data_IF_217919759572
#
_entry.id   IF_217919759572
#
_cell.length_a   1.000
_cell.length_b   1.000
_cell.length_c   1.000
_cell.angle_alpha   90.00
_cell.angle_beta   90.00
_cell.angle_gamma   90.00
#
_symmetry.space_group_name_H-M   'P 1'
#
loop_
_entity.id
_entity.type
_entity.pdbx_description
1 polymer ?
#
# COMPACT_ATOMS: atom_id res chain seq x y z
N UNK A 1 6.37 0.54 -47.36
CA UNK A 1 6.68 0.81 -46.71
C UNK A 1 5.20 1.30 -45.67
N UNK A 2 4.73 0.49 -45.08
CA UNK A 2 3.62 0.83 -44.58
C UNK A 2 3.32 1.82 -43.33
N UNK A 3 3.20 2.79 -43.31
CA UNK A 3 3.30 3.81 -42.04
C UNK A 3 2.17 2.98 -40.87
N UNK A 4 2.74 2.66 -39.54
CA UNK A 4 1.92 2.59 -38.65
C UNK A 4 1.08 3.89 -38.80
N UNK A 5 -0.14 4.06 -38.37
CA UNK A 5 -0.68 5.03 -38.29
C UNK A 5 -0.33 4.78 -36.68
N UNK A 6 -0.30 6.24 -36.03
CA UNK A 6 0.30 6.21 -34.88
C UNK A 6 -1.11 6.29 -33.99
N UNK A 7 -1.92 5.10 -33.28
CA UNK A 7 -3.02 5.14 -32.96
C UNK A 7 -2.54 6.16 -31.37
N UNK A 8 -3.69 7.65 -31.54
CA UNK A 8 -3.35 7.90 -30.57
C UNK A 8 -3.43 7.54 -29.35
N UNK A 9 -2.43 7.80 -28.66
CA UNK A 9 -1.73 7.33 -27.25
C UNK A 9 -2.89 8.00 -26.25
N UNK A 10 -3.71 6.73 -25.78
CA UNK A 10 -4.89 7.39 -24.56
C UNK A 10 -3.82 8.27 -23.38
N UNK A 11 -4.70 9.30 -23.40
CA UNK A 11 -4.32 9.97 -22.67
C UNK A 11 -3.68 9.66 -21.07
N UNK A 12 -2.82 10.64 -21.18
CA UNK A 12 -1.65 10.08 -19.72
C UNK A 12 -2.14 9.83 -18.61
N UNK A 13 -2.04 9.09 -17.88
CA UNK A 13 -2.49 8.72 -16.16
C UNK A 13 -1.41 9.69 -15.72
N UNK A 14 -2.25 11.06 -14.85
CA UNK A 14 -0.58 12.02 -14.26
C UNK A 14 -0.67 11.03 -13.00
N UNK A 15 -1.74 10.68 -12.10
CA UNK A 15 -1.35 10.49 -10.52
C UNK A 15 -2.15 9.33 -10.43
N UNK A 16 -1.96 8.49 -9.30
CA UNK A 16 -3.17 7.79 -9.43
C UNK A 16 -2.82 7.29 -7.35
N UNK A 17 -3.30 7.11 -6.34
CA UNK A 17 -3.89 6.46 -5.11
C UNK A 17 -5.17 5.96 -4.49
N UNK A 18 -4.71 5.23 -4.35
CA UNK A 18 -6.19 4.60 -3.10
C UNK A 18 -6.56 5.37 -2.00
N UNK A 19 -8.35 5.31 -2.74
CA UNK A 19 -9.05 5.87 -1.43
C UNK A 19 -9.77 4.75 -0.79
N UNK A 20 -9.58 5.00 0.58
CA UNK A 20 -10.27 3.60 1.44
C UNK A 20 -11.55 4.49 1.71
N UNK A 21 -12.68 3.54 2.55
CA UNK A 21 -14.21 3.86 2.75
C UNK A 21 -13.55 4.02 4.51
N UNK A 22 -14.03 4.80 5.22
CA UNK A 22 -14.45 4.53 6.84
C UNK A 22 -15.13 5.14 7.41
N UNK A 23 -15.68 4.48 8.72
CA UNK A 23 -16.80 4.97 9.97
C UNK A 23 -15.64 5.83 10.40
N UNK A 24 -14.22 5.61 10.61
CA UNK A 24 -13.75 5.70 11.84
C UNK A 24 -12.34 6.45 11.06
N UNK A 25 -12.59 7.78 10.67
CA UNK A 25 -11.46 8.81 10.06
C UNK A 25 -10.02 9.04 10.70
N UNK A 26 -10.59 8.71 12.03
CA UNK A 26 -9.27 9.38 12.98
C UNK A 26 -8.44 8.50 13.17
N UNK A 27 -8.98 7.35 14.11
CA UNK A 27 -8.65 6.26 14.05
C UNK A 27 -7.71 5.56 12.74
N UNK A 28 -8.13 5.62 11.66
CA UNK A 28 -7.46 5.24 10.54
C UNK A 28 -6.30 6.00 9.92
N UNK A 29 -6.53 7.50 10.37
CA UNK A 29 -5.65 8.17 10.27
C UNK A 29 -4.07 8.32 10.80
N UNK A 30 -4.48 8.22 12.26
CA UNK A 30 -3.45 7.44 13.39
C UNK A 30 -2.84 6.33 12.66
N UNK A 31 -3.64 5.30 12.50
CA UNK A 31 -2.68 4.08 11.91
C UNK A 31 -2.02 3.86 10.90
N UNK A 32 -1.94 4.74 10.47
CA UNK A 32 -1.21 5.19 8.52
C UNK A 32 -0.16 5.96 9.08
N UNK A 33 -0.34 6.74 10.15
CA UNK A 33 0.63 7.85 10.33
C UNK A 33 1.64 7.18 11.20
N UNK A 34 1.22 7.02 12.38
CA UNK A 34 1.70 6.24 13.63
C UNK A 34 2.76 4.96 13.31
N UNK A 35 1.79 4.09 12.43
CA UNK A 35 2.88 2.58 11.74
C UNK A 35 3.84 3.13 10.71
N UNK A 36 2.94 3.82 9.54
CA UNK A 36 4.05 3.59 8.58
C UNK A 36 4.82 4.92 8.26
N UNK A 37 4.66 5.90 9.05
CA UNK A 37 5.45 7.17 8.44
C UNK A 37 4.44 8.06 7.78
N UNK A 38 3.45 7.85 7.21
CA UNK A 38 2.32 8.97 6.35
C UNK A 38 2.16 9.90 7.23
N UNK A 39 2.44 11.04 6.40
CA UNK A 39 2.40 12.74 7.04
C UNK A 39 0.80 13.17 6.47
N UNK A 40 -0.23 13.89 7.05
CA UNK A 40 -1.41 14.56 6.63
C UNK A 40 -0.83 15.55 6.06
N UNK A 41 -1.61 15.28 4.79
CA UNK A 41 -1.60 16.71 3.77
C UNK A 41 -2.81 17.46 3.90
N UNK A 42 -4.01 16.82 4.47
CA UNK A 42 -5.57 17.61 4.36
C UNK A 42 -6.34 16.67 5.24
N UNK A 43 -6.79 17.20 6.26
CA UNK A 43 -7.78 16.41 7.03
C UNK A 43 -9.22 17.27 7.77
N UNK A 44 -9.93 16.61 7.42
CA UNK A 44 -11.67 17.02 7.42
C UNK A 44 -12.53 15.78 8.07
N UNK A 45 -13.72 16.04 8.69
CA UNK A 45 -14.71 15.25 8.82
C UNK A 45 -15.16 14.03 8.30
N UNK A 46 -14.79 14.69 6.44
CA UNK A 46 -15.37 13.42 5.15
C UNK A 46 -13.84 13.11 4.49
N UNK A 47 -12.98 13.61 5.05
CA UNK A 47 -11.91 13.05 3.70
C UNK A 47 -10.57 13.50 4.31
N UNK A 48 -9.47 12.65 4.38
CA UNK A 48 -8.33 12.67 4.86
C UNK A 48 -7.41 12.48 3.57
N UNK A 49 -6.10 13.01 3.59
CA UNK A 49 -5.59 12.76 2.42
C UNK A 49 -3.95 12.60 3.40
N UNK A 50 -3.63 11.99 2.95
CA UNK A 50 -2.10 11.34 3.72
C UNK A 50 -1.18 11.04 2.21
N UNK A 51 0.32 11.29 2.42
CA UNK A 51 1.40 11.68 1.82
C UNK A 51 2.47 10.68 2.34
N UNK A 52 3.06 10.20 1.80
CA UNK A 52 4.89 10.07 2.32
C UNK A 52 5.57 10.89 1.20
N UNK A 53 7.06 11.35 1.79
CA UNK A 53 7.84 11.87 0.80
C UNK A 53 9.36 11.01 0.69
N UNK A 54 9.95 10.94 -0.26
CA UNK A 54 11.18 10.62 -0.62
C UNK A 54 11.92 11.41 -0.09
N UNK A 55 13.27 10.65 -0.52
CA UNK A 55 14.28 11.88 0.56
C UNK A 55 14.80 13.23 -0.14
N UNK A 56 14.63 13.30 -1.56
CA UNK A 56 14.47 14.66 -1.85
C UNK A 56 13.34 15.54 -1.72
N UNK A 57 12.22 15.30 -1.16
CA UNK A 57 10.97 15.59 -0.35
C UNK A 57 9.86 15.93 -1.28
N UNK A 58 9.91 14.96 -2.69
CA UNK A 58 8.90 14.91 -3.51
C UNK A 58 8.16 13.71 -2.79
N UNK A 59 6.76 13.62 -3.42
CA UNK A 59 5.91 12.72 -2.99
C UNK A 59 5.72 12.04 -3.17
N UNK A 60 5.65 10.51 -2.39
CA UNK A 60 6.47 9.26 -2.92
C UNK A 60 5.17 8.08 -2.66
N UNK A 61 4.33 8.24 -1.99
CA UNK A 61 3.07 7.58 -1.54
C UNK A 61 2.12 8.12 -1.38
N UNK A 62 0.85 8.10 -1.46
CA UNK A 62 -0.49 8.84 -1.16
C UNK A 62 -1.80 8.19 -0.67
N UNK A 63 -2.65 8.33 -0.18
CA UNK A 63 -3.53 7.28 0.51
C UNK A 63 -4.54 8.33 0.84
N UNK A 64 -5.98 7.95 0.33
CA UNK A 64 -7.00 8.98 0.93
C UNK A 64 -8.30 7.95 1.76
N UNK A 65 -8.56 8.83 2.60
CA UNK A 65 -9.76 8.19 3.63
C UNK A 65 -11.04 8.83 3.64
N UNK A 66 -12.41 8.56 2.92
CA UNK A 66 -13.21 9.34 2.64
C UNK A 66 -14.01 8.36 3.84
N UNK A 67 -14.85 9.38 4.52
CA UNK A 67 -16.16 8.76 5.22
C UNK A 67 -17.02 8.10 4.33
N UNK A 68 -17.61 7.21 5.34
CA UNK A 68 -18.64 6.51 3.92
C UNK A 68 -19.70 6.49 4.10
N UNK A 69 -20.16 6.97 4.88
CA UNK A 69 -21.62 7.71 5.06
C UNK A 69 -21.55 9.33 4.84
N UNK A 70 -20.53 10.16 4.17
CA UNK A 70 -20.69 11.45 3.28
C UNK A 70 -21.62 11.36 2.16
N UNK A 71 -22.54 12.28 1.76
CA UNK A 71 -23.03 12.20 0.73
C UNK A 71 -22.48 12.03 -0.48
N UNK A 72 -21.33 12.49 -0.99
CA UNK A 72 -20.46 12.32 -2.01
C UNK A 72 -20.28 10.82 -2.19
N UNK A 73 -20.47 9.76 -1.43
CA UNK A 73 -20.35 8.75 -1.80
C UNK A 73 -21.78 7.75 -1.81
N UNK A 74 -21.76 7.37 -2.75
CA UNK A 74 -23.39 6.92 -3.78
C UNK A 74 -23.73 5.69 -2.09
N UNK A 75 -24.76 5.89 -2.33
CA UNK A 75 -25.65 4.26 -1.44
C UNK A 75 -25.35 3.39 -1.67
N UNK A 76 -25.42 3.02 -2.96
CA UNK A 76 -24.90 1.02 -3.02
C UNK A 76 -23.00 1.08 -2.92
N UNK A 77 -22.13 1.95 -2.92
CA UNK A 77 -20.95 1.65 -2.98
C UNK A 77 -20.90 2.05 -1.08
N UNK A 78 -21.53 2.36 -0.17
CA UNK A 78 -20.99 2.32 1.15
C UNK A 78 -20.89 1.06 1.69
N UNK A 79 -19.67 0.76 2.21
CA UNK A 79 -19.19 -0.25 2.61
C UNK A 79 -17.84 -0.43 3.28
N UNK A 80 -17.86 -0.85 4.25
CA UNK A 80 -16.30 -1.36 4.38
C UNK A 80 -15.23 -1.82 3.76
N UNK A 81 -14.31 -1.38 3.45
CA UNK A 81 -13.22 -1.78 2.34
C UNK A 81 -12.88 -3.52 2.61
N UNK A 82 -13.48 -3.79 1.46
CA UNK A 82 -12.81 -5.17 1.23
C UNK A 82 -12.11 -5.52 0.17
N UNK A 83 -12.16 -6.62 -0.25
CA UNK A 83 -11.42 -7.09 -1.91
C UNK A 83 -9.93 -6.64 -1.95
N UNK A 84 -9.43 -6.02 -1.65
CA UNK A 84 -8.37 -4.89 -1.56
C UNK A 84 -7.04 -5.36 -0.62
N UNK A 85 -5.55 -5.62 -1.04
CA UNK A 85 -4.82 -5.60 -0.12
C UNK A 85 -3.98 -4.35 -0.67
N UNK A 86 -3.68 -3.09 0.43
CA UNK A 86 -2.44 -2.29 0.57
C UNK A 86 -0.87 -3.39 0.86
N UNK A 87 -0.17 -2.47 0.21
CA UNK A 87 0.99 -3.13 0.04
C UNK A 87 1.98 -1.93 0.52
N UNK A 88 3.08 -1.98 1.29
CA UNK A 88 3.78 -1.05 1.73
C UNK A 88 5.12 -2.14 1.90
N UNK A 89 6.04 -1.50 0.83
CA UNK A 89 7.32 -1.83 1.27
C UNK A 89 8.23 -1.02 2.22
N UNK A 90 8.83 -1.18 3.33
CA UNK A 90 9.67 -0.83 4.04
C UNK A 90 11.01 -0.94 4.44
N UNK A 91 11.91 -0.09 5.37
CA UNK A 91 13.27 -0.88 5.01
C UNK A 91 13.50 -1.79 6.15
N UNK A 92 12.93 -1.68 7.46
CA UNK A 92 12.97 -3.28 8.20
C UNK A 92 11.37 -3.46 8.75
N UNK A 93 11.08 -4.70 8.02
CA UNK A 93 10.10 -5.20 8.19
C UNK A 93 9.75 -5.94 9.94
N UNK A 94 10.40 -6.42 10.36
CA UNK A 94 10.91 -6.99 11.77
C UNK A 94 10.83 -5.86 13.31
N UNK A 95 11.74 -4.44 12.61
CA UNK A 95 11.15 -3.71 13.50
C UNK A 95 10.23 -2.69 13.75
N UNK A 96 9.12 -2.81 12.48
CA UNK A 96 7.85 -2.69 11.90
C UNK A 96 7.07 -3.35 13.28
N UNK A 97 7.25 -4.51 13.17
CA UNK A 97 6.62 -5.67 13.95
C UNK A 97 6.66 -5.84 15.22
N UNK A 98 7.95 -5.11 15.93
CA UNK A 98 7.90 -5.03 17.18
C UNK A 98 6.90 -3.64 17.61
N UNK A 99 7.20 -2.44 16.83
CA UNK A 99 6.26 -1.08 17.15
C UNK A 99 5.29 -1.71 16.73
N UNK A 100 4.32 -2.07 16.08
CA UNK A 100 2.94 -3.15 16.27
C UNK A 100 2.37 -3.60 17.08
N UNK A 101 3.30 -4.72 17.41
CA UNK A 101 2.47 -5.09 18.65
C UNK A 101 2.76 -4.31 20.12
N UNK A 102 3.94 -3.34 19.94
CA UNK A 102 4.05 -2.48 20.93
C UNK A 102 2.73 -1.34 21.29
N UNK A 103 1.92 -1.22 19.90
CA UNK A 103 1.18 -0.61 19.84
C UNK A 103 -0.72 -0.77 19.53
N UNK A 104 -0.62 -2.22 19.66
CA UNK A 104 -1.90 -3.23 19.65
C UNK A 104 -2.53 -3.42 18.68
N UNK A 105 -1.47 -3.64 17.75
CA UNK A 105 -2.04 -3.35 16.20
C UNK A 105 -2.21 -4.94 15.65
N UNK A 106 -3.12 -5.34 15.47
CA UNK A 106 -3.32 -6.77 14.99
C UNK A 106 -2.71 -7.23 13.89
N UNK A 107 -2.03 -8.32 14.65
CA UNK A 107 -0.95 -8.82 13.28
C UNK A 107 -1.76 -10.49 13.20
N UNK A 108 -2.28 -10.49 11.75
CA UNK A 108 -2.59 -11.83 10.95
C UNK A 108 -1.63 -12.56 10.75
N UNK A 109 0.00 -12.19 10.36
CA UNK A 109 0.81 -13.14 10.09
C UNK A 109 1.80 -12.16 10.69
N UNK A 110 3.33 -12.74 11.16
CA UNK A 110 4.31 -12.20 11.55
C UNK A 110 5.50 -11.99 10.59
N UNK A 111 6.61 -11.57 10.47
CA UNK A 111 7.49 -11.33 9.77
C UNK A 111 8.21 -12.85 9.35
N UNK A 112 8.12 -13.31 7.79
CA UNK A 112 8.76 -14.29 7.25
C UNK A 112 8.94 -13.99 5.87
N UNK A 113 9.93 -14.88 5.80
CA UNK A 113 10.54 -15.39 3.82
C UNK A 113 9.43 -15.64 3.16
N UNK A 114 8.66 -15.08 1.93
CA UNK A 114 8.04 -15.30 0.92
C UNK A 114 9.18 -15.93 -0.06
N UNK A 115 8.86 -16.76 -0.85
CA UNK A 115 9.82 -17.82 -1.77
C UNK A 115 9.93 -16.54 -3.09
N UNK A 116 9.07 -15.39 -3.11
CA UNK A 116 9.39 -14.55 -3.91
C UNK A 116 9.99 -13.29 -3.94
N UNK A 117 11.11 -13.68 -2.65
CA UNK A 117 11.79 -12.81 -2.62
C UNK A 117 11.37 -11.31 -1.83
N UNK A 118 10.35 -11.55 -0.45
CA UNK A 118 9.96 -10.47 0.21
C UNK A 118 9.79 -11.60 1.71
N UNK A 119 10.28 -10.51 2.85
CA UNK A 119 9.78 -10.72 4.38
C UNK A 119 9.21 -9.81 4.72
N UNK A 120 7.85 -10.71 4.60
CA UNK A 120 6.29 -10.01 5.00
C UNK A 120 5.64 -10.09 6.07
N UNK A 121 5.18 -9.25 6.25
CA UNK A 121 4.48 -9.82 7.80
C UNK A 121 2.59 -8.60 7.42
N UNK A 122 1.90 -9.22 7.67
CA UNK A 122 0.45 -9.01 7.53
C UNK A 122 -0.64 -8.57 8.63
N UNK A 123 -1.35 -7.36 8.33
CA UNK A 123 -2.02 -6.50 9.50
C UNK A 123 -2.73 -6.35 9.37
N UNK A 124 -4.21 -5.79 10.07
CA UNK A 124 -5.26 -5.12 9.72
C UNK A 124 -5.30 -3.92 9.81
N UNK A 125 -5.82 -2.78 9.29
CA UNK A 125 -5.96 -1.49 9.83
C UNK A 125 -7.04 -1.59 10.87
N UNK A 126 -7.93 -0.09 11.08
CA UNK A 126 -8.58 0.19 11.75
C UNK A 126 -10.33 -0.86 11.20
N UNK A 127 -10.32 -0.35 9.89
CA UNK A 127 -11.15 -0.57 9.32
C UNK A 127 -11.47 -2.80 8.88
N UNK A 128 -10.36 -3.22 9.28
CA UNK A 128 -10.43 -4.58 8.98
C UNK A 128 -9.57 -4.94 7.65
N UNK A 129 -9.31 -4.04 7.11
CA UNK A 129 -8.68 -3.79 5.75
C UNK A 129 -7.31 -4.71 6.11
N UNK A 130 -6.56 -5.68 5.46
CA UNK A 130 -5.91 -6.39 5.00
C UNK A 130 -4.59 -5.79 4.93
N UNK A 131 -3.65 -5.13 5.44
CA UNK A 131 -2.21 -4.60 5.09
C UNK A 131 -0.96 -5.61 5.09
N UNK A 132 -0.44 -5.38 4.36
CA UNK A 132 0.96 -6.40 3.72
C UNK A 132 1.90 -5.22 3.42
N UNK A 133 2.81 -5.16 4.72
CA UNK A 133 4.24 -4.74 5.13
C UNK A 133 4.92 -5.76 4.30
N UNK A 134 6.00 -5.02 4.02
CA UNK A 134 7.56 -6.14 3.40
C UNK A 134 8.73 -5.56 3.36
N UNK A 135 9.78 -6.35 3.51
CA UNK A 135 11.24 -6.00 3.12
C UNK A 135 11.63 -6.59 2.14
N UNK A 136 12.34 -6.14 0.92
CA UNK A 136 13.15 -6.78 0.08
C UNK A 136 14.05 -8.06 0.20
N UNK A 137 13.71 -8.97 0.22
CA UNK A 137 14.63 -10.28 0.69
C UNK A 137 15.12 -11.04 -0.57
N UNK A 138 16.18 -12.00 -0.22
CA UNK A 138 16.39 -13.16 -1.43
C UNK A 138 15.37 -14.22 -1.89
N UNK A 139 14.80 -14.71 -3.09
CA UNK A 139 13.85 -15.27 -3.26
C UNK A 139 14.43 -16.82 -3.61
N UNK A 140 13.64 -17.56 -3.76
CA UNK A 140 13.98 -18.91 -3.39
C UNK A 140 14.93 -19.52 -4.71
N UNK A 141 15.31 -20.38 -4.64
CA UNK A 141 16.55 -20.62 -6.04
C UNK A 141 15.69 -21.27 -6.87
N UNK A 142 14.31 -22.07 -6.32
CA UNK A 142 13.43 -22.35 -7.64
C UNK A 142 12.39 -21.30 -8.38
N UNK A 143 12.46 -20.56 -7.23
CA UNK A 143 11.50 -18.68 -8.15
C UNK A 143 12.54 -17.94 -8.89
N UNK A 144 13.37 -18.45 -8.74
CA UNK A 144 14.85 -17.35 -9.49
C UNK A 144 15.12 -18.28 -11.10
N UNK A 145 14.89 -19.18 -10.36
CA UNK A 145 15.20 -20.51 -11.95
C UNK A 145 13.77 -20.26 -12.61
N UNK A 146 12.83 -19.78 -12.22
CA UNK A 146 11.37 -19.57 -13.09
C UNK A 146 11.43 -18.40 -14.00
N UNK A 147 11.42 -17.08 -12.89
CA UNK A 147 11.52 -16.10 -13.75
C UNK A 147 12.53 -16.29 -14.46
N UNK A 148 14.09 -16.56 -14.74
CA UNK A 148 14.52 -16.57 -15.36
C UNK A 148 14.14 -17.64 -16.98
N UNK A 149 13.47 -18.39 -16.61
CA UNK A 149 13.04 -19.21 -17.88
C UNK A 149 11.66 -18.51 -18.58
N UNK A 150 11.41 -17.42 -17.77
CA UNK A 150 10.00 -16.48 -18.35
C UNK A 150 11.04 -15.41 -19.41
N UNK A 151 12.21 -14.89 -18.70
CA UNK A 151 13.01 -13.81 -19.54
C UNK A 151 12.58 -12.91 -18.25
N UNK A 152 12.20 -12.80 -17.26
CA UNK A 152 11.77 -11.36 -15.75
C UNK A 152 13.08 -11.56 -15.37
N UNK A 153 14.00 -10.19 -15.78
CA UNK A 153 15.10 -10.40 -14.82
C UNK A 153 14.55 -10.17 -12.86
N UNK A 154 15.46 -10.90 -12.04
CA UNK A 154 15.56 -10.32 -10.99
C UNK A 154 15.45 -9.24 -10.45
N UNK A 155 14.87 -8.56 -9.48
CA UNK A 155 15.16 -7.66 -9.17
C UNK A 155 16.47 -7.50 -8.22
N UNK A 156 16.85 -6.31 -9.27
CA UNK A 156 18.28 -5.87 -7.93
C UNK A 156 17.47 -5.58 -6.65
N UNK A 157 18.18 -6.25 -5.55
CA UNK A 157 18.26 -5.60 -4.22
C UNK A 157 18.66 -4.73 -4.23
N UNK A 158 18.66 -3.25 -3.90
CA UNK A 158 19.43 -2.62 -3.57
C UNK A 158 19.15 -2.12 -2.62
#
# INVERSE_FOLDING_TARGET
MMGRTREEAPMALRRAFPTILSDRLPETRDFYVRLLGFEVAFDSEYYVALTTSDDEGQPACELGIWAVGHEMVPPPYRADPAGIVLTFVVDDVDALHVEARRKGVPVVAPPRDQFYGRRRMLVTDPNGLLVDVSTPSTPSPEFRAEMLRRGIAPATTT
#
